data_IF_002415821121
#
_entry.id   IF_002415821121
#
_cell.length_a   1.000
_cell.length_b   1.000
_cell.length_c   1.000
_cell.angle_alpha   90.00
_cell.angle_beta   90.00
_cell.angle_gamma   90.00
#
_symmetry.space_group_name_H-M   'P 1'
#
loop_
_entity.id
_entity.type
_entity.pdbx_description
1 polymer ?
#
# COMPACT_ATOMS: atom_id res chain seq x y z
N UNK A 1 -0.23 24.13 31.85
CA UNK A 1 -0.42 24.58 30.71
C UNK A 1 -1.69 23.38 30.46
N UNK A 2 -2.89 23.94 30.21
CA UNK A 2 -4.29 23.34 29.31
C UNK A 2 -3.83 22.65 28.19
N UNK A 3 -3.99 21.40 28.35
CA UNK A 3 -3.47 20.68 27.24
C UNK A 3 -4.38 20.93 25.96
N UNK A 4 -4.58 22.19 25.02
CA UNK A 4 -4.91 22.28 24.06
C UNK A 4 -5.42 20.69 23.21
N UNK A 5 -6.54 20.32 23.10
CA UNK A 5 -7.69 19.50 22.54
C UNK A 5 -6.65 19.20 21.09
N UNK A 6 -6.19 17.93 20.64
CA UNK A 6 -5.73 17.89 19.41
C UNK A 6 -6.71 18.22 18.30
N UNK A 7 -6.50 18.89 17.24
CA UNK A 7 -7.64 19.34 16.61
C UNK A 7 -7.20 18.02 15.10
N UNK A 8 -6.23 17.67 14.91
CA UNK A 8 -6.84 16.00 14.27
C UNK A 8 -6.91 15.08 14.72
N UNK A 9 -7.20 13.75 14.10
CA UNK A 9 -7.55 12.07 14.47
C UNK A 9 -6.04 11.39 14.89
N UNK A 10 -5.97 10.69 15.74
CA UNK A 10 -5.01 9.43 15.65
C UNK A 10 -5.17 8.62 14.49
N UNK A 11 -6.38 8.38 14.46
CA UNK A 11 -7.29 7.30 13.24
C UNK A 11 -8.24 8.03 13.05
N UNK A 12 -8.79 7.23 11.31
CA UNK A 12 -9.91 7.54 11.19
C UNK A 12 -10.13 6.53 10.03
N UNK A 13 -11.51 6.23 9.96
CA UNK A 13 -12.21 5.44 9.08
C UNK A 13 -11.78 5.67 7.57
N UNK A 14 -11.04 5.09 6.85
CA UNK A 14 -11.06 5.16 5.73
C UNK A 14 -12.15 4.36 4.48
N UNK A 15 -12.77 4.56 3.61
CA UNK A 15 -13.71 3.75 2.76
C UNK A 15 -13.36 3.20 1.92
N UNK A 16 -13.71 1.35 1.99
CA UNK A 16 -13.08 0.60 1.11
C UNK A 16 -13.40 0.54 -0.16
N UNK A 17 -14.25 1.39 -0.73
CA UNK A 17 -14.70 1.78 -1.87
C UNK A 17 -13.92 2.68 -2.70
N UNK A 18 -12.95 3.69 -2.04
CA UNK A 18 -12.56 4.50 -2.88
C UNK A 18 -11.63 4.15 -3.60
N UNK A 19 -11.62 3.22 -4.23
CA UNK A 19 -10.68 2.87 -5.66
C UNK A 19 -11.66 2.56 -6.64
N UNK A 20 -12.96 2.28 -6.22
CA UNK A 20 -13.88 2.39 -7.39
C UNK A 20 -14.73 3.92 -8.12
N UNK A 21 -14.27 4.99 -6.61
CA UNK A 21 -14.79 6.44 -7.25
C UNK A 21 -13.81 6.90 -8.74
N UNK A 22 -14.87 7.23 -9.61
CA UNK A 22 -14.52 7.74 -10.76
C UNK A 22 -13.25 9.16 -10.71
N UNK A 23 -13.50 9.47 -9.74
CA UNK A 23 -11.99 10.38 -9.29
C UNK A 23 -11.08 10.15 -9.61
N UNK A 24 -11.10 9.27 -8.72
CA UNK A 24 -9.92 8.16 -8.04
C UNK A 24 -9.07 7.79 -8.96
N UNK A 25 -9.85 7.10 -9.73
CA UNK A 25 -9.81 6.09 -11.33
C UNK A 25 -9.23 7.31 -12.10
N UNK A 26 -9.57 8.03 -12.65
CA UNK A 26 -9.24 8.95 -13.60
C UNK A 26 -7.64 9.76 -12.86
N UNK A 27 -7.65 9.65 -11.74
CA UNK A 27 -6.58 10.50 -11.03
C UNK A 27 -5.37 9.22 -10.96
N UNK A 28 -5.43 8.00 -10.77
CA UNK A 28 -4.67 6.60 -11.53
C UNK A 28 -4.22 6.54 -12.62
N UNK A 29 -5.28 7.07 -13.82
CA UNK A 29 -5.14 6.68 -15.02
C UNK A 29 -3.77 7.20 -16.02
N UNK A 30 -4.20 8.75 -14.38
CA UNK A 30 -3.44 9.92 -15.27
C UNK A 30 -1.45 9.77 -14.88
N UNK A 31 -1.32 9.28 -13.17
CA UNK A 31 -0.58 9.83 -12.77
C UNK A 31 -0.29 8.35 -11.73
N UNK A 32 -0.82 7.25 -12.24
CA UNK A 32 -0.67 5.91 -11.55
C UNK A 32 -0.76 5.60 -10.26
N UNK A 33 -0.19 4.54 -9.59
CA UNK A 33 -0.12 4.65 -8.40
C UNK A 33 0.52 6.06 -7.45
N UNK A 34 1.44 6.61 -7.52
CA UNK A 34 2.24 7.75 -7.78
C UNK A 34 1.12 8.69 -7.31
N UNK A 35 0.37 9.40 -7.95
CA UNK A 35 -0.86 10.06 -7.87
C UNK A 35 -1.71 10.24 -6.56
N UNK A 36 -2.59 8.73 -7.00
CA UNK A 36 -2.67 7.72 -5.57
C UNK A 36 -2.52 8.30 -3.95
N UNK A 37 -1.32 7.91 -4.20
CA UNK A 37 -0.24 8.12 -3.24
C UNK A 37 -0.13 9.48 -2.23
N UNK A 38 -0.01 10.20 -3.56
CA UNK A 38 0.30 11.86 -3.03
C UNK A 38 -0.94 11.99 -2.53
N UNK A 39 -2.47 11.73 -3.21
CA UNK A 39 -3.45 12.36 -2.82
C UNK A 39 -3.85 11.71 -1.65
N UNK A 40 -4.15 10.09 -1.16
CA UNK A 40 -4.01 9.76 0.27
C UNK A 40 -3.49 10.17 1.33
N UNK A 41 -1.82 10.58 0.94
CA UNK A 41 -1.18 11.63 2.04
C UNK A 41 -1.45 12.38 2.37
N UNK A 42 -2.01 13.10 1.76
CA UNK A 42 -2.67 15.02 1.76
C UNK A 42 -3.66 14.82 2.91
N UNK A 43 -4.76 13.92 2.36
CA UNK A 43 -5.81 13.03 2.95
C UNK A 43 -5.91 12.79 4.33
N UNK A 44 -4.57 11.62 4.64
CA UNK A 44 -4.23 11.66 6.02
C UNK A 44 -3.58 12.57 6.53
N UNK A 45 -3.03 13.33 6.15
CA UNK A 45 -2.34 14.91 6.43
C UNK A 45 -3.46 15.80 6.83
N UNK A 46 -4.34 16.18 6.40
CA UNK A 46 -5.70 16.59 6.52
C UNK A 46 -6.32 16.23 7.98
N UNK A 47 -6.58 15.22 8.15
CA UNK A 47 -7.25 14.66 8.92
C UNK A 47 -6.03 14.30 10.59
N UNK A 48 -5.00 14.03 10.56
CA UNK A 48 -3.94 14.19 11.50
C UNK A 48 -3.73 15.66 12.42
N UNK A 49 -3.86 16.22 11.44
CA UNK A 49 -3.40 17.70 12.05
C UNK A 49 -4.52 18.75 12.24
N UNK A 50 -4.91 19.10 11.26
CA UNK A 50 -6.27 20.17 11.42
C UNK A 50 -7.96 19.50 11.52
N UNK A 51 -7.61 18.37 11.08
CA UNK A 51 -9.35 17.43 10.66
C UNK A 51 -9.83 17.62 9.62
N UNK A 52 -9.58 18.97 8.69
CA UNK A 52 -10.78 19.47 7.95
C UNK A 52 -10.55 20.41 6.76
N UNK A 53 -8.72 20.98 6.61
CA UNK A 53 -8.41 21.12 5.57
C UNK A 53 -6.50 20.98 5.71
N UNK A 54 -5.66 21.57 4.96
CA UNK A 54 -4.30 21.42 4.85
C UNK A 54 -3.86 22.88 4.57
N UNK A 55 -3.18 23.36 5.30
CA UNK A 55 -2.05 24.77 4.69
C UNK A 55 -1.23 23.99 3.59
N UNK A 56 -1.16 24.18 2.45
CA UNK A 56 -0.18 23.83 1.46
C UNK A 56 1.11 24.80 1.47
N UNK A 57 2.15 24.91 2.31
CA UNK A 57 3.44 26.05 2.22
C UNK A 57 4.26 25.35 1.58
N UNK A 58 5.61 25.76 1.48
CA UNK A 58 6.84 25.29 0.87
C UNK A 58 7.31 24.21 1.78
N UNK A 59 6.69 24.33 3.00
CA UNK A 59 7.28 23.17 3.65
C UNK A 59 6.55 22.27 3.90
N UNK A 60 5.46 21.92 3.35
CA UNK A 60 4.30 21.02 3.26
C UNK A 60 4.54 20.32 2.09
N UNK A 61 4.75 21.65 1.02
CA UNK A 61 5.32 20.34 -0.26
C UNK A 61 6.77 19.84 -0.40
N UNK A 62 7.56 20.33 0.83
CA UNK A 62 8.74 19.58 1.12
C UNK A 62 8.84 18.63 1.30
N UNK A 63 7.75 18.44 2.86
CA UNK A 63 7.50 17.12 3.15
C UNK A 63 6.73 16.06 2.38
N UNK A 64 6.11 16.51 1.64
CA UNK A 64 5.45 15.24 0.49
C UNK A 64 6.16 14.78 -0.60
N UNK A 65 7.42 15.69 -0.63
CA UNK A 65 8.37 15.52 -1.98
C UNK A 65 9.33 14.38 -1.37
N UNK A 66 9.91 14.60 0.15
CA UNK A 66 10.71 13.52 0.89
C UNK A 66 10.20 12.25 1.01
N UNK A 67 8.86 12.45 1.71
CA UNK A 67 8.12 11.32 2.00
C UNK A 67 7.58 10.44 0.44
N UNK A 68 7.52 11.10 -0.22
CA UNK A 68 7.09 10.23 -1.45
C UNK A 68 8.28 10.02 -2.05
N UNK A 69 9.16 10.81 -2.31
CA UNK A 69 10.56 10.67 -2.97
C UNK A 69 10.35 10.56 -4.74
N UNK A 70 9.37 12.18 -4.59
CA UNK A 70 8.97 13.01 -6.07
C UNK A 70 9.42 14.67 -5.86
N UNK A 71 9.38 14.83 -7.25
CA UNK A 71 9.82 16.08 -7.48
C UNK A 71 8.50 17.09 -7.10
N UNK A 72 8.48 18.43 -6.40
CA UNK A 72 7.56 19.22 -6.07
C UNK A 72 6.60 19.78 -7.14
N UNK A 73 7.95 19.64 -8.78
CA UNK A 73 6.72 20.07 -9.93
C UNK A 73 5.68 19.09 -9.95
N UNK A 74 5.99 17.48 -9.95
CA UNK A 74 5.49 16.53 -10.28
C UNK A 74 4.06 16.59 -9.01
N UNK A 75 4.65 16.89 -8.18
CA UNK A 75 3.36 17.09 -6.80
C UNK A 75 2.38 17.85 -6.97
N UNK A 76 3.06 19.20 -7.21
CA UNK A 76 2.15 20.24 -7.79
C UNK A 76 0.79 20.07 -9.28
N UNK A 77 1.81 19.10 -9.80
CA UNK A 77 1.25 18.41 -11.10
C UNK A 77 -0.59 17.47 -10.91
N UNK A 78 0.03 17.09 -9.66
CA UNK A 78 -0.79 16.08 -9.35
C UNK A 78 -1.96 16.59 -8.75
N UNK A 79 -1.55 17.70 -7.31
CA UNK A 79 -2.79 18.47 -7.05
C UNK A 79 -3.33 19.33 -7.57
N UNK A 80 -3.08 19.91 -8.56
CA UNK A 80 -3.67 20.69 -9.82
C UNK A 80 -4.82 19.46 -10.35
N UNK A 81 -4.12 18.71 -10.70
CA UNK A 81 -5.30 17.70 -11.28
C UNK A 81 -5.95 17.02 -10.52
N UNK A 82 -5.79 16.92 -9.40
CA UNK A 82 -6.84 16.86 -8.09
C UNK A 82 -7.76 17.92 -7.89
N UNK A 83 -7.49 19.04 -8.47
CA UNK A 83 -8.58 20.07 -7.96
C UNK A 83 -9.46 20.12 -9.17
N UNK A 84 -8.37 19.37 -10.53
CA UNK A 84 -9.38 19.52 -11.78
C UNK A 84 -10.71 18.52 -11.93
N UNK A 85 -10.28 17.31 -11.06
CA UNK A 85 -11.38 16.12 -10.82
C UNK A 85 -12.44 16.60 -9.70
N UNK A 86 -12.45 17.96 -8.73
CA UNK A 86 -12.61 18.22 -7.62
C UNK A 86 -13.16 17.35 -6.70
N UNK A 87 -11.57 16.31 -6.25
CA UNK A 87 -11.22 15.77 -5.62
C UNK A 87 -10.73 16.59 -4.13
N UNK A 88 -10.01 18.20 -4.24
CA UNK A 88 -9.93 19.62 -3.63
C UNK A 88 -10.67 20.04 -4.56
N UNK A 89 -10.77 21.46 -3.47
CA UNK A 89 -11.70 22.83 -4.25
C UNK A 89 -10.48 23.78 -4.68
N UNK A 90 -10.94 23.94 -5.81
CA UNK A 90 -10.29 25.02 -7.18
C UNK A 90 -9.86 25.98 -6.60
N UNK A 91 -10.38 26.61 -5.89
CA UNK A 91 -10.81 28.09 -5.31
C UNK A 91 -9.76 28.64 -4.48
N UNK A 92 -10.15 27.35 -3.40
CA UNK A 92 -9.28 27.90 -2.19
C UNK A 92 -8.05 26.87 -3.17
N UNK A 93 -7.18 26.13 -3.37
CA UNK A 93 -5.63 25.48 -3.94
C UNK A 93 -5.41 27.00 -4.59
N UNK A 94 -6.07 27.49 -5.27
CA UNK A 94 -5.82 28.62 -6.35
C UNK A 94 -5.14 29.76 -5.77
N UNK A 95 -6.01 30.34 -4.87
CA UNK A 95 -6.11 31.91 -3.91
C UNK A 95 -5.43 32.24 -2.71
N UNK A 96 -5.52 30.57 -1.79
CA UNK A 96 -5.08 31.05 -0.54
C UNK A 96 -4.32 29.15 -0.42
N UNK A 97 -3.65 28.55 -1.29
CA UNK A 97 -2.85 27.41 -1.02
C UNK A 97 -3.65 26.17 -0.06
N UNK A 98 -5.07 25.86 -0.27
CA UNK A 98 -5.33 25.44 1.04
C UNK A 98 -6.32 24.52 -0.23
N UNK A 99 -5.81 23.14 1.07
CA UNK A 99 -6.21 21.53 0.09
C UNK A 99 -7.77 21.31 0.98
N UNK A 100 -8.62 21.26 1.08
CA UNK A 100 -10.21 20.64 1.37
C UNK A 100 -10.62 20.24 0.74
N UNK A 101 -12.12 19.70 0.64
CA UNK A 101 -13.47 19.13 -0.34
C UNK A 101 -14.61 19.69 0.97
N UNK A 102 -15.54 19.94 -0.25
CA UNK A 102 -16.71 19.19 0.82
C UNK A 102 -16.93 18.21 1.05
N UNK A 103 -16.73 17.00 0.12
CA UNK A 103 -16.54 15.60 0.93
C UNK A 103 -15.56 15.29 2.19
N UNK A 104 -14.34 16.17 2.35
CA UNK A 104 -13.93 15.62 3.33
C UNK A 104 -13.88 16.55 4.39
N UNK A 105 -14.82 18.01 4.67
CA UNK A 105 -15.53 18.63 5.65
C UNK A 105 -16.48 17.64 6.14
N UNK A 106 -17.59 16.88 5.33
CA UNK A 106 -18.36 15.82 5.98
C UNK A 106 -17.94 14.85 6.44
N UNK A 107 -17.12 14.07 5.64
CA UNK A 107 -16.19 12.99 6.94
C UNK A 107 -15.87 13.28 8.03
N UNK A 108 -14.97 14.77 8.16
CA UNK A 108 -14.41 15.72 9.28
C UNK A 108 -15.74 15.54 10.46
N UNK A 109 -16.78 16.05 9.66
CA UNK A 109 -18.14 16.16 10.66
C UNK A 109 -18.94 15.00 11.74
N UNK A 110 -18.71 14.47 10.42
CA UNK A 110 -19.49 12.79 10.74
C UNK A 110 -18.43 12.35 11.63
N UNK A 111 -17.10 12.66 11.67
CA UNK A 111 -16.15 11.79 12.67
C UNK A 111 -16.37 12.48 14.19
N UNK A 112 -16.43 13.62 14.10
CA UNK A 112 -16.47 14.96 15.43
C UNK A 112 -18.27 14.58 15.99
N UNK A 113 -19.25 14.21 15.17
CA UNK A 113 -20.22 13.88 15.75
C UNK A 113 -19.47 12.25 16.41
N UNK A 114 -19.41 11.68 15.96
CA UNK A 114 -18.96 10.22 16.28
C UNK A 114 -18.59 10.01 17.45
N UNK A 115 -18.07 10.92 17.40
CA UNK A 115 -16.73 11.13 19.01
C UNK A 115 -17.01 12.18 20.20
N UNK A 116 -18.43 12.57 19.80
CA UNK A 116 -18.96 13.62 20.45
C UNK A 116 -17.65 14.67 20.72
N UNK A 117 -17.43 14.90 19.67
CA UNK A 117 -16.41 16.56 19.57
C UNK A 117 -17.25 17.71 18.95
N UNK A 118 -17.34 19.04 19.22
CA UNK A 118 -17.87 20.09 18.05
C UNK A 118 -17.12 20.10 16.96
N UNK A 119 -17.24 19.97 15.87
CA UNK A 119 -16.96 20.05 14.55
C UNK A 119 -16.24 21.74 14.67
N UNK A 120 -14.91 22.27 14.29
CA UNK A 120 -13.94 23.25 14.36
C UNK A 120 -13.77 23.48 12.88
N UNK A 121 -14.61 24.26 11.47
CA UNK A 121 -14.40 24.37 10.83
C UNK A 121 -14.14 25.86 10.28
N UNK A 122 -13.23 26.82 10.12
CA UNK A 122 -12.71 28.32 10.13
C UNK A 122 -14.07 28.75 8.89
N UNK A 123 -15.02 29.27 8.71
CA UNK A 123 -16.22 30.08 8.07
C UNK A 123 -15.26 30.36 6.63
N UNK A 124 -14.08 31.13 6.90
CA UNK A 124 -13.77 31.27 5.61
C UNK A 124 -13.32 29.96 4.37
N UNK A 125 -12.83 28.79 4.88
CA UNK A 125 -13.02 27.60 4.43
C UNK A 125 -14.13 26.85 4.23
N UNK A 126 -15.42 27.11 4.78
CA UNK A 126 -16.15 26.25 4.71
C UNK A 126 -17.03 26.03 3.50
N UNK A 127 -17.50 25.14 2.96
CA UNK A 127 -17.50 24.77 0.98
C UNK A 127 -19.14 24.53 1.66
N UNK A 128 -19.57 24.53 2.98
CA UNK A 128 -21.10 24.79 2.91
C UNK A 128 -21.87 25.77 2.78
N UNK A 129 -22.84 25.55 1.52
CA UNK A 129 -23.88 26.72 1.32
C UNK A 129 -25.11 25.90 2.82
N UNK A 130 -25.41 26.94 4.18
CA UNK A 130 -26.27 26.52 4.67
C UNK A 130 -27.92 26.99 4.14
N UNK A 131 -27.72 25.95 2.87
CA UNK A 131 -29.54 25.90 2.22
C UNK A 131 -29.56 24.57 1.24
N UNK A 132 -29.76 24.04 2.25
CA UNK A 132 -30.63 22.20 2.47
C UNK A 132 -30.05 22.02 3.67
N UNK A 133 -30.56 22.94 4.64
CA UNK A 133 -31.08 22.39 5.77
C UNK A 133 -32.46 22.68 5.68
N UNK A 134 -34.12 22.42 6.20
CA UNK A 134 -35.07 22.93 6.37
C UNK A 134 -34.79 23.92 7.45
N UNK A 135 -34.63 25.17 7.71
CA UNK A 135 -34.72 25.82 9.24
C UNK A 135 -35.68 25.96 9.84
N UNK A 136 -35.81 25.56 11.11
CA UNK A 136 -36.89 24.95 11.78
C UNK A 136 -37.92 25.77 11.87
N UNK A 137 -39.17 25.46 12.25
CA UNK A 137 -40.45 26.11 12.28
C UNK A 137 -40.86 25.24 13.43
N UNK A 138 -41.08 25.19 14.56
CA UNK A 138 -41.62 24.71 15.99
C UNK A 138 -43.50 24.37 15.07
N UNK A 139 -44.05 23.14 15.36
CA UNK A 139 -45.70 22.71 15.31
C UNK A 139 -45.74 21.21 15.63
N UNK A 140 -46.09 20.99 17.05
CA UNK A 140 -46.92 20.20 17.25
C UNK A 140 -46.98 18.73 16.89
N UNK A 141 -46.38 17.48 17.30
CA UNK A 141 -46.35 16.50 17.67
C UNK A 141 -47.99 16.22 17.87
N UNK A 142 -49.11 15.32 17.13
CA UNK A 142 -49.85 14.95 17.48
C UNK A 142 -49.32 13.47 18.25
N UNK A 143 -49.36 13.24 19.79
CA UNK A 143 -48.93 11.98 20.39
C UNK A 143 -50.43 10.76 19.70
N UNK A 144 -50.14 9.65 18.76
CA UNK A 144 -50.91 8.98 19.40
C UNK A 144 -50.63 7.99 20.77
N UNK A 145 -52.25 8.01 21.53
CA UNK A 145 -52.51 8.01 22.50
C UNK A 145 -52.19 6.30 22.24
N UNK A 146 -51.92 5.62 23.26
CA UNK A 146 -51.88 4.01 24.16
C UNK A 146 -53.42 4.16 24.38
N UNK A 147 -54.35 3.77 24.11
CA UNK A 147 -55.53 3.06 25.24
C UNK A 147 -54.90 1.34 25.77
N UNK A 148 -54.33 1.62 27.21
CA UNK A 148 -54.67 0.63 27.85
C UNK A 148 -56.03 1.10 28.80
N UNK A 149 -56.90 -0.03 28.31
CA UNK A 149 -57.91 0.14 29.28
C UNK A 149 -58.63 -1.53 29.88
N UNK A 150 -58.45 -2.00 30.70
CA UNK A 150 -58.89 -2.73 31.42
C UNK A 150 -59.63 -4.38 31.28
N UNK A 151 -58.59 -5.51 32.03
CA UNK A 151 -59.38 -7.00 31.83
C UNK A 151 -60.82 -6.48 32.73
N UNK A 152 -61.63 -7.39 31.98
CA UNK A 152 -62.21 -8.61 32.91
C UNK A 152 -62.50 -9.55 32.01
N UNK A 153 -62.00 -11.16 32.47
CA UNK A 153 -62.94 -11.84 33.57
C UNK A 153 -63.37 -13.20 32.51
N UNK A 154 -62.87 -14.44 32.89
CA UNK A 154 -63.41 -15.26 33.22
C UNK A 154 -63.73 -16.39 31.78
N UNK A 155 -62.72 -17.64 31.64
CA UNK A 155 -63.41 -19.03 32.29
C UNK A 155 -63.85 -20.11 30.52
N UNK A 156 -62.63 -21.16 30.21
CA UNK A 156 -63.12 -22.90 30.46
C UNK A 156 -62.64 -22.62 29.25
N UNK A 157 -62.24 -23.94 29.03
CA UNK A 157 -62.22 -25.37 28.26
C UNK A 157 -61.70 -25.58 26.72
N UNK A 158 -60.24 -26.49 27.40
CA UNK A 158 -60.08 -27.80 26.39
C UNK A 158 -60.87 -28.55 26.35
N UNK A 159 -61.88 -29.37 25.51
CA UNK A 159 -59.85 -30.70 25.34
C UNK A 159 -60.25 -31.33 23.67
N UNK A 160 -59.55 -32.03 23.51
CA UNK A 160 -59.56 -33.37 22.68
C UNK A 160 -60.01 -33.20 21.08
N UNK A 161 -59.66 -34.14 20.45
CA UNK A 161 -59.08 -35.40 20.35
C UNK A 161 -58.93 -36.27 18.82
N UNK A 162 -57.61 -36.68 19.01
CA UNK A 162 -58.20 -38.06 17.69
C UNK A 162 -58.00 -37.77 16.18
N UNK A 163 -57.63 -39.00 15.33
CA UNK A 163 -56.63 -39.62 15.38
C UNK A 163 -56.04 -40.19 14.05
N UNK A 164 -54.94 -41.20 13.94
CA UNK A 164 -54.76 -42.11 12.81
C UNK A 164 -54.56 -41.82 11.27
N UNK A 165 -53.66 -41.61 10.44
CA UNK A 165 -52.83 -43.23 10.55
C UNK A 165 -51.25 -43.32 9.49
N UNK A 166 -50.53 -43.99 10.07
CA UNK A 166 -48.71 -43.97 8.98
C UNK A 166 -48.99 -45.12 8.06
N UNK A 167 -48.24 -45.29 7.13
CA UNK A 167 -46.86 -44.81 6.76
C UNK A 167 -46.62 -44.61 5.53
N UNK A 168 -45.34 -43.76 5.15
CA UNK A 168 -43.87 -44.48 4.81
C UNK A 168 -42.92 -43.51 4.79
N UNK A 169 -41.43 -43.33 5.25
CA UNK A 169 -40.44 -42.29 5.26
C UNK A 169 -39.23 -42.49 4.58
N UNK A 170 -38.34 -42.40 4.46
CA UNK A 170 -37.38 -40.96 4.97
C UNK A 170 -37.47 -39.78 4.34
N UNK A 171 -37.42 -38.45 5.42
CA UNK A 171 -36.68 -37.63 5.52
C UNK A 171 -35.47 -37.08 5.13
N UNK A 172 -35.22 -35.40 4.66
CA UNK A 172 -34.15 -34.87 4.90
C UNK A 172 -34.56 -33.21 4.89
N UNK A 173 -35.03 -32.46 5.67
CA UNK A 173 -35.03 -30.96 6.05
C UNK A 173 -34.85 -30.98 7.69
N UNK A 174 -34.05 -29.49 8.16
CA UNK A 174 -33.42 -29.45 9.44
C UNK A 174 -34.10 -28.34 10.33
N UNK A 175 -33.77 -27.96 11.34
CA UNK A 175 -33.84 -26.75 12.42
C UNK A 175 -34.63 -27.32 13.86
N UNK A 176 -34.47 -26.71 14.78
CA UNK A 176 -33.86 -25.58 15.26
C UNK A 176 -33.12 -25.71 16.56
N UNK A 177 -32.81 -24.63 17.61
CA UNK A 177 -32.16 -24.68 19.25
C UNK A 177 -32.92 -24.42 19.93
N UNK A 178 -31.68 -24.50 21.29
CA UNK A 178 -32.44 -24.03 22.53
C UNK A 178 -30.78 -24.28 23.47
N UNK A 179 -30.63 -23.86 25.00
CA UNK A 179 -30.66 -22.21 25.24
C UNK A 179 -29.67 -22.11 26.22
N UNK A 180 -29.65 -20.67 26.48
CA UNK A 180 -29.26 -20.04 27.50
C UNK A 180 -28.08 -20.52 28.26
N UNK A 181 -27.25 -19.89 28.80
CA UNK A 181 -26.53 -18.84 29.66
C UNK A 181 -25.38 -17.59 29.98
N UNK A 182 -26.11 -16.69 30.34
CA UNK A 182 -24.60 -15.36 30.65
C UNK A 182 -23.86 -15.52 31.80
N UNK A 183 -22.53 -15.46 31.77
CA UNK A 183 -21.80 -15.16 33.03
C UNK A 183 -20.59 -14.66 32.67
N UNK A 184 -20.05 -13.78 33.74
CA UNK A 184 -18.95 -12.85 32.94
C UNK A 184 -17.84 -13.32 33.80
N UNK A 185 -16.36 -12.80 32.89
CA UNK A 185 -15.11 -13.38 33.73
C UNK A 185 -14.38 -12.46 32.89
N UNK A 186 -14.32 -10.76 32.87
CA UNK A 186 -12.73 -10.28 33.18
C UNK A 186 -11.51 -11.18 32.93
N UNK A 187 -10.93 -11.03 31.40
CA UNK A 187 -9.70 -11.50 31.29
C UNK A 187 -8.85 -10.00 31.41
N UNK A 188 -7.87 -9.90 31.90
CA UNK A 188 -6.61 -9.00 32.02
C UNK A 188 -5.87 -8.42 30.67
N UNK A 189 -5.90 -8.12 30.33
CA UNK A 189 -4.39 -8.04 29.33
C UNK A 189 -3.15 -7.27 30.23
N UNK A 190 -2.45 -8.41 30.70
CA UNK A 190 -1.26 -8.02 31.05
C UNK A 190 -0.07 -7.88 29.89
N UNK A 191 0.31 -6.97 29.40
CA UNK A 191 1.66 -7.40 28.44
C UNK A 191 2.32 -6.37 29.51
N UNK A 192 3.07 -7.36 30.03
CA UNK A 192 4.67 -7.18 30.43
C UNK A 192 5.73 -6.69 29.49
N UNK A 193 5.73 -5.16 28.74
CA UNK A 193 6.90 -4.44 28.45
C UNK A 193 7.77 -4.59 29.49
N UNK A 194 9.06 -5.73 29.27
CA UNK A 194 10.32 -5.65 29.79
C UNK A 194 11.74 -5.16 28.53
N UNK A 195 11.60 -3.57 28.32
CA UNK A 195 12.70 -2.43 27.86
C UNK A 195 13.80 -3.08 28.84
N UNK A 196 14.42 -3.44 28.16
CA UNK A 196 16.29 -3.27 28.57
C UNK A 196 17.27 -3.50 27.38
N UNK A 197 18.22 -2.77 27.36
CA UNK A 197 18.66 -2.52 25.86
C UNK A 197 19.80 -4.05 25.99
N UNK A 198 20.03 -4.95 25.32
CA UNK A 198 21.45 -5.79 25.08
C UNK A 198 22.21 -5.51 24.18
N UNK A 199 23.34 -4.57 24.23
CA UNK A 199 24.82 -4.17 23.32
C UNK A 199 25.06 -5.26 23.30
N UNK A 200 25.85 -5.97 21.75
CA UNK A 200 26.31 -6.55 21.02
C UNK A 200 27.13 -6.07 20.24
N UNK A 201 28.70 -6.57 20.49
CA UNK A 201 29.74 -6.15 19.72
C UNK A 201 29.67 -6.41 18.28
N UNK A 202 30.13 -5.56 17.73
CA UNK A 202 30.38 -5.19 15.96
C UNK A 202 32.08 -6.08 16.06
N UNK A 203 31.00 -7.00 15.12
CA UNK A 203 31.97 -8.06 14.75
C UNK A 203 32.22 -7.91 13.22
N UNK A 204 32.96 -7.21 12.57
CA UNK A 204 33.11 -7.30 11.35
C UNK A 204 33.25 -8.68 9.80
N UNK A 205 31.74 -8.86 9.58
CA UNK A 205 32.06 -9.51 8.49
C UNK A 205 31.91 -8.49 6.93
N UNK A 206 33.40 -8.57 6.44
CA UNK A 206 33.80 -8.08 5.49
C UNK A 206 32.57 -8.52 4.16
N UNK A 207 32.02 -8.12 3.47
CA UNK A 207 31.36 -8.22 2.03
C UNK A 207 32.55 -8.28 1.52
N UNK A 208 32.57 -8.91 0.50
CA UNK A 208 33.37 -9.20 -0.84
C UNK A 208 32.64 -8.02 -1.94
N UNK A 209 33.76 -7.03 -1.99
CA UNK A 209 33.52 -6.09 -2.95
C UNK A 209 33.74 -7.42 -4.48
N UNK A 210 32.82 -6.43 -5.28
CA UNK A 210 33.39 -6.99 -6.94
C UNK A 210 34.40 -5.38 -7.43
N UNK A 211 35.32 -6.29 -7.11
CA UNK A 211 36.33 -5.47 -7.87
C UNK A 211 36.57 -6.33 -9.36
N UNK A 212 36.11 -4.79 -10.21
CA UNK A 212 36.35 -4.44 -11.20
C UNK A 212 35.45 -3.73 -12.17
N UNK A 213 35.74 -2.43 -11.66
CA UNK A 213 34.95 -1.46 -12.60
C UNK A 213 36.30 -0.28 -11.75
N UNK A 214 36.69 -0.31 -13.69
CA UNK A 214 37.78 1.06 -13.80
C UNK A 214 37.34 1.65 -12.65
N UNK A 215 37.96 2.58 -11.86
CA UNK A 215 38.09 3.53 -11.28
C UNK A 215 37.76 5.36 -12.25
N UNK A 216 36.64 5.30 -12.87
CA UNK A 216 35.93 6.73 -13.64
C UNK A 216 35.66 7.76 -12.52
N UNK A 217 36.22 8.48 -12.50
CA UNK A 217 36.32 10.11 -11.30
C UNK A 217 34.60 10.17 -11.20
N UNK A 218 34.65 9.88 -9.79
CA UNK A 218 33.36 9.97 -9.04
C UNK A 218 32.84 11.24 -9.33
N UNK A 219 33.36 12.65 -9.25
CA UNK A 219 32.68 13.49 -10.01
C UNK A 219 32.08 13.95 -11.48
N UNK A 220 32.88 13.23 -12.43
CA UNK A 220 32.47 13.07 -14.01
C UNK A 220 31.04 12.27 -14.07
N UNK A 221 30.57 11.28 -12.88
CA UNK A 221 29.45 10.16 -13.13
C UNK A 221 28.39 11.08 -12.38
N UNK A 222 28.52 11.75 -11.50
CA UNK A 222 27.88 12.63 -10.86
C UNK A 222 27.43 13.75 -11.38
N UNK A 223 28.35 14.32 -12.21
CA UNK A 223 27.48 15.37 -13.04
C UNK A 223 26.82 14.73 -14.54
N UNK A 224 27.46 13.64 -14.73
CA UNK A 224 26.20 13.24 -16.00
C UNK A 224 24.90 12.73 -15.43
N UNK A 225 25.29 11.78 -14.13
CA UNK A 225 23.36 11.85 -13.93
C UNK A 225 22.82 13.06 -13.36
N UNK A 226 23.11 14.21 -13.23
CA UNK A 226 22.68 15.25 -12.57
C UNK A 226 22.26 15.57 -14.06
N UNK A 227 23.16 15.80 -15.33
CA UNK A 227 22.33 16.20 -16.48
C UNK A 227 21.30 15.48 -17.12
N UNK A 228 21.66 14.38 -17.16
CA UNK A 228 20.25 13.28 -17.59
C UNK A 228 19.41 13.31 -16.85
N UNK A 229 19.32 13.64 -15.62
CA UNK A 229 18.22 13.70 -14.68
C UNK A 229 17.73 14.95 -14.90
N UNK A 230 18.27 16.12 -15.05
CA UNK A 230 18.06 18.12 -15.58
C UNK A 230 17.57 17.60 -16.94
N UNK A 231 17.43 16.71 -18.14
CA UNK A 231 17.00 16.32 -19.17
C UNK A 231 16.10 15.70 -19.09
N UNK A 232 15.56 15.23 -17.85
CA UNK A 232 14.25 13.95 -18.14
C UNK A 232 14.56 12.67 -18.13
N UNK A 233 15.31 12.34 -17.91
CA UNK A 233 16.07 11.07 -18.30
C UNK A 233 15.42 10.12 -17.04
N UNK A 234 14.36 9.11 -16.67
CA UNK A 234 14.31 8.20 -15.74
C UNK A 234 15.19 7.87 -14.79
N UNK A 235 15.42 7.67 -13.66
CA UNK A 235 16.55 7.39 -12.31
C UNK A 235 16.35 5.54 -13.34
N UNK A 236 15.72 4.94 -13.74
CA UNK A 236 15.73 3.85 -14.23
C UNK A 236 16.77 3.85 -15.74
N UNK A 237 16.67 5.07 -16.17
CA UNK A 237 17.70 4.82 -17.59
C UNK A 237 19.27 5.57 -17.11
N UNK A 238 19.01 5.74 -16.56
CA UNK A 238 20.34 6.93 -15.59
C UNK A 238 21.19 5.81 -15.07
N UNK A 239 20.44 4.57 -14.55
CA UNK A 239 21.02 3.25 -14.05
C UNK A 239 21.59 2.35 -14.98
N UNK A 240 20.73 1.99 -15.70
CA UNK A 240 21.19 1.55 -17.52
C UNK A 240 22.49 2.28 -18.15
N UNK A 241 22.15 4.07 -18.03
CA UNK A 241 23.43 4.11 -18.94
C UNK A 241 25.13 4.01 -17.79
N UNK A 242 24.74 4.39 -17.02
CA UNK A 242 26.23 3.59 -16.17
C UNK A 242 26.45 2.37 -15.87
N UNK A 243 25.35 1.77 -16.27
CA UNK A 243 25.87 0.06 -16.21
C UNK A 243 26.15 0.08 -17.47
N UNK A 244 25.57 0.20 -18.71
CA UNK A 244 26.22 0.38 -19.99
C UNK A 244 27.04 0.80 -20.45
N UNK A 245 27.65 1.79 -19.75
CA UNK A 245 29.50 2.77 -19.93
C UNK A 245 30.26 1.20 -19.27
N UNK A 246 29.85 0.55 -18.13
CA UNK A 246 30.78 -0.46 -18.31
C UNK A 246 31.28 -1.45 -19.16
N UNK A 247 29.99 -1.68 -20.17
CA UNK A 247 30.29 -2.96 -20.73
C UNK A 247 30.82 -2.76 -22.59
N UNK A 248 30.29 -0.70 -23.18
CA UNK A 248 29.98 -0.40 -23.91
C UNK A 248 30.88 0.91 -24.04
N UNK A 249 32.18 1.12 -23.50
CA UNK A 249 33.33 2.60 -23.54
C UNK A 249 32.94 3.40 -24.88
N UNK A 250 32.91 2.94 -26.00
CA UNK A 250 31.80 4.03 -26.86
C UNK A 250 30.52 4.34 -27.02
N UNK A 251 29.74 4.23 -25.82
CA UNK A 251 28.25 4.11 -25.55
C UNK A 251 27.93 5.78 -25.86
N UNK A 252 27.57 6.38 -26.81
CA UNK A 252 27.75 7.72 -27.23
C UNK A 252 26.78 9.23 -26.32
N UNK A 253 26.66 8.55 -24.93
CA UNK A 253 25.61 9.38 -24.60
C UNK A 253 26.27 10.70 -24.60
N UNK A 254 27.09 10.72 -23.64
CA UNK A 254 27.71 12.35 -24.08
C UNK A 254 27.66 13.14 -25.37
N UNK A 255 27.88 12.36 -26.64
CA UNK A 255 27.83 13.03 -28.01
C UNK A 255 26.60 13.15 -27.86
N UNK A 256 25.25 12.85 -27.44
CA UNK A 256 24.07 12.91 -27.87
C UNK A 256 23.40 13.84 -27.43
N UNK A 257 23.86 14.04 -25.82
CA UNK A 257 23.20 15.22 -24.68
C UNK A 257 23.86 16.54 -24.97
N UNK A 258 25.21 16.86 -25.97
CA UNK A 258 25.65 17.94 -26.81
C UNK A 258 25.03 18.18 -28.29
N UNK A 259 24.76 17.08 -28.95
CA UNK A 259 23.67 17.00 -30.09
C UNK A 259 22.30 17.57 -29.37
N UNK A 260 21.61 17.43 -28.60
CA UNK A 260 20.45 18.21 -28.02
C UNK A 260 20.90 19.40 -28.04
N UNK A 261 21.50 19.64 -27.44
CA UNK A 261 22.09 21.22 -26.48
C UNK A 261 22.09 22.10 -27.74
N UNK A 262 22.79 21.55 -28.94
CA UNK A 262 23.10 22.21 -30.11
C UNK A 262 21.75 22.39 -31.19
N UNK A 263 20.92 21.10 -31.16
CA UNK A 263 19.53 21.06 -31.59
C UNK A 263 18.81 22.34 -31.83
N UNK A 264 18.95 23.16 -30.99
CA UNK A 264 17.60 24.38 -31.15
C UNK A 264 16.47 23.50 -31.14
N UNK A 265 16.28 22.51 -30.28
CA UNK A 265 14.79 22.20 -29.91
C UNK A 265 14.44 20.95 -30.71
N UNK A 266 15.34 20.61 -32.15
CA UNK A 266 15.00 19.26 -32.80
C UNK A 266 15.10 18.15 -32.19
N UNK A 267 15.96 17.92 -31.33
CA UNK A 267 16.41 16.72 -30.89
C UNK A 267 16.10 17.35 -29.27
N UNK A 268 15.82 16.29 -28.58
CA UNK A 268 15.04 15.80 -27.65
C UNK A 268 15.39 14.78 -26.74
N UNK A 269 15.14 14.83 -25.43
CA UNK A 269 15.64 13.61 -24.44
C UNK A 269 14.34 12.26 -25.05
N UNK A 270 13.27 12.48 -25.38
CA UNK A 270 12.03 11.58 -25.59
C UNK A 270 12.66 10.89 -27.20
N UNK A 271 12.68 11.98 -27.99
CA UNK A 271 12.82 11.73 -29.60
C UNK A 271 14.47 11.33 -30.18
N UNK A 272 15.31 11.51 -29.68
CA UNK A 272 16.79 10.74 -29.42
C UNK A 272 17.58 10.13 -28.33
N UNK A 273 17.71 10.70 -27.29
CA UNK A 273 18.28 10.35 -26.14
C UNK A 273 17.94 8.95 -25.76
N UNK A 274 16.48 8.88 -25.25
CA UNK A 274 15.63 7.67 -24.90
C UNK A 274 15.86 6.38 -25.82
N UNK A 275 15.61 6.63 -27.16
CA UNK A 275 15.38 5.46 -28.14
C UNK A 275 17.15 4.81 -28.43
N UNK A 276 18.33 6.04 -27.83
CA UNK A 276 19.15 5.31 -28.16
C UNK A 276 19.96 4.53 -26.74
N UNK A 277 19.09 4.86 -25.30
CA UNK A 277 19.87 3.79 -23.91
C UNK A 277 18.99 3.15 -24.46
N UNK A 278 17.32 2.88 -25.14
CA UNK A 278 17.04 1.59 -25.19
C UNK A 278 17.25 0.74 -26.06
N UNK A 279 17.98 1.48 -27.83
CA UNK A 279 18.90 0.44 -27.98
C UNK A 279 20.22 -0.22 -27.76
N UNK A 280 20.80 0.16 -27.07
CA UNK A 280 21.61 -0.12 -26.11
C UNK A 280 21.65 -1.22 -25.31
N UNK A 281 20.29 -0.88 -24.19
CA UNK A 281 19.58 -1.87 -23.52
C UNK A 281 19.32 -3.05 -24.19
N UNK A 282 18.78 -3.11 -25.65
CA UNK A 282 19.08 -4.24 -26.25
C UNK A 282 19.89 -4.99 -26.56
N UNK A 283 20.88 -4.43 -27.01
CA UNK A 283 22.12 -4.74 -27.48
C UNK A 283 22.52 -5.53 -26.53
N UNK A 284 22.92 -4.92 -24.97
CA UNK A 284 23.11 -5.48 -24.25
C UNK A 284 22.38 -6.81 -23.77
N UNK A 285 20.98 -6.74 -23.99
CA UNK A 285 20.02 -8.07 -23.38
C UNK A 285 20.45 -9.17 -24.92
N UNK A 286 20.36 -8.48 -25.83
CA UNK A 286 21.03 -9.73 -26.49
C UNK A 286 22.23 -10.53 -26.37
N UNK A 287 23.35 -9.48 -25.89
CA UNK A 287 24.84 -10.13 -25.99
C UNK A 287 25.25 -11.00 -24.86
N UNK A 288 24.60 -10.29 -23.64
CA UNK A 288 24.48 -10.74 -22.13
C UNK A 288 23.52 -10.93 -21.56
N UNK A 289 22.25 -10.96 -22.01
CA UNK A 289 20.61 -11.31 -21.50
C UNK A 289 21.37 -12.65 -20.74
N UNK A 290 21.00 -13.43 -21.46
CA UNK A 290 21.07 -14.89 -21.58
C UNK A 290 22.32 -15.62 -20.45
N UNK A 291 23.27 -14.76 -20.31
CA UNK A 291 24.42 -15.37 -19.52
C UNK A 291 24.27 -14.41 -17.95
N UNK A 292 23.73 -13.17 -18.48
CA UNK A 292 23.01 -12.81 -16.46
C UNK A 292 21.99 -13.46 -16.07
N UNK A 293 21.20 -13.64 -17.07
CA UNK A 293 20.22 -14.41 -16.28
C UNK A 293 20.55 -15.80 -15.41
N UNK A 294 20.98 -16.26 -16.26
CA UNK A 294 21.83 -17.73 -15.89
C UNK A 294 23.11 -17.41 -14.45
N UNK A 295 23.58 -16.10 -14.45
CA UNK A 295 24.07 -15.86 -13.34
C UNK A 295 23.30 -15.18 -12.62
N UNK A 296 22.36 -14.93 -12.77
CA UNK A 296 21.63 -14.31 -11.32
C UNK A 296 20.61 -15.56 -10.81
N UNK A 297 20.49 -16.63 -11.68
CA UNK A 297 19.41 -17.80 -11.46
C UNK A 297 20.35 -18.83 -10.41
N UNK A 298 21.75 -19.00 -10.89
CA UNK A 298 23.09 -19.92 -10.18
C UNK A 298 23.13 -19.41 -8.79
N UNK A 299 23.42 -17.70 -8.76
CA UNK A 299 23.35 -16.93 -7.47
C UNK A 299 21.97 -17.45 -6.19
N UNK A 300 21.48 -17.35 -7.00
CA UNK A 300 19.76 -17.36 -6.54
C UNK A 300 19.65 -19.05 -5.72
N UNK A 301 20.36 -20.04 -7.04
CA UNK A 301 20.31 -21.42 -6.62
C UNK A 301 21.28 -21.43 -5.51
N UNK A 302 22.48 -20.83 -5.71
CA UNK A 302 23.59 -20.92 -4.58
C UNK A 302 23.23 -20.25 -3.23
N UNK A 303 22.37 -19.35 -2.79
CA UNK A 303 21.42 -18.52 -1.45
C UNK A 303 20.41 -19.35 -0.89
N UNK A 304 19.59 -20.21 -1.84
CA UNK A 304 18.74 -21.14 -1.48
C UNK A 304 19.35 -22.20 -0.89
N UNK A 305 20.80 -22.72 -1.62
CA UNK A 305 21.24 -23.79 -0.77
C UNK A 305 21.75 -23.74 0.13
N UNK A 306 22.26 -22.52 0.31
CA UNK A 306 22.92 -22.07 1.95
C UNK A 306 22.18 -21.70 2.66
N UNK A 307 20.47 -21.35 2.51
CA UNK A 307 19.70 -21.64 3.65
C UNK A 307 19.33 -22.66 4.20
N UNK A 308 18.96 -24.13 3.13
CA UNK A 308 19.06 -24.65 3.33
C UNK A 308 19.43 -25.39 4.33
N UNK A 309 21.42 -25.03 4.15
CA UNK A 309 22.30 -25.66 5.23
C UNK A 309 22.20 -24.73 6.13
N UNK A 310 21.87 -23.19 6.30
CA UNK A 310 21.63 -22.80 7.41
C UNK A 310 20.23 -23.79 8.42
N UNK A 311 19.42 -24.19 8.19
CA UNK A 311 17.93 -24.64 8.11
C UNK A 311 18.34 -26.53 9.32
N UNK A 312 19.75 -26.56 8.59
CA UNK A 312 20.32 -28.29 9.21
C UNK A 312 19.77 -29.15 8.45
N UNK A 313 19.75 -29.02 7.34
CA UNK A 313 18.83 -29.88 6.38
C UNK A 313 19.92 -30.94 6.04
N UNK A 314 19.45 -32.30 6.32
CA UNK A 314 20.51 -33.48 5.57
C UNK A 314 20.77 -33.00 4.55
N UNK A 315 22.21 -33.34 3.93
CA UNK A 315 22.34 -33.39 2.41
C UNK A 315 22.11 -34.34 1.40
N UNK A 316 21.05 -35.12 2.25
CA UNK A 316 20.11 -36.30 0.92
C UNK A 316 19.32 -35.09 0.44
N UNK A 317 18.71 -34.74 1.67
CA UNK A 317 17.38 -34.02 1.41
C UNK A 317 17.52 -32.96 0.38
N UNK A 318 18.99 -31.53 0.69
CA UNK A 318 19.02 -30.86 0.04
C UNK A 318 19.19 -30.97 -1.26
N UNK A 319 19.33 -32.58 -1.96
CA UNK A 319 19.99 -32.79 -3.17
C UNK A 319 18.39 -32.85 -3.74
N UNK A 320 17.73 -33.67 -3.20
CA UNK A 320 16.34 -33.70 -3.42
C UNK A 320 15.43 -32.48 -3.67
N UNK A 321 15.50 -31.77 -2.73
CA UNK A 321 15.02 -30.30 -2.58
C UNK A 321 15.46 -29.07 -3.94
N UNK A 322 16.85 -29.35 -4.20
CA UNK A 322 17.42 -28.59 -5.24
C UNK A 322 16.68 -29.19 -6.43
N UNK A 323 16.60 -30.40 -6.63
CA UNK A 323 16.72 -31.14 -8.17
C UNK A 323 15.29 -30.48 -8.29
N UNK A 324 14.31 -30.56 -7.24
CA UNK A 324 12.46 -29.77 -7.48
C UNK A 324 12.77 -28.79 -7.89
N UNK A 325 13.69 -27.97 -7.13
CA UNK A 325 13.76 -26.05 -7.18
C UNK A 325 14.14 -25.65 -8.55
N UNK A 326 15.08 -26.78 -9.48
CA UNK A 326 15.28 -26.61 -11.18
C UNK A 326 14.22 -26.51 -11.75
N UNK A 327 12.87 -27.12 -11.42
CA UNK A 327 11.77 -27.18 -11.96
C UNK A 327 10.85 -25.80 -11.60
N UNK A 328 10.74 -25.66 -10.31
CA UNK A 328 9.91 -24.73 -9.22
C UNK A 328 10.78 -24.00 -8.65
N UNK A 329 11.80 -22.67 -8.80
CA UNK A 329 12.78 -21.81 -8.10
C UNK A 329 11.89 -21.29 -7.13
N UNK A 330 11.02 -20.98 -7.93
CA UNK A 330 10.02 -19.64 -6.69
C UNK A 330 9.11 -20.21 -5.95
N UNK A 331 8.59 -21.19 -5.83
CA UNK A 331 7.76 -22.14 -4.98
C UNK A 331 9.07 -22.53 -4.12
N UNK A 332 10.35 -22.65 -4.13
CA UNK A 332 11.40 -22.86 -3.20
C UNK A 332 12.03 -21.57 -2.39
N UNK A 333 12.06 -20.58 -3.12
CA UNK A 333 11.94 -19.32 -2.27
C UNK A 333 11.36 -18.55 -1.53
N UNK A 334 9.58 -18.88 -1.52
CA UNK A 334 8.84 -18.42 -0.84
C UNK A 334 9.04 -19.63 0.24
N UNK A 335 8.96 -21.12 0.06
CA UNK A 335 8.75 -21.65 1.32
C UNK A 335 9.69 -21.94 2.03
N UNK A 336 11.05 -21.52 1.42
CA UNK A 336 12.30 -20.93 2.56
C UNK A 336 11.77 -19.84 3.52
N UNK A 337 11.20 -19.00 2.82
CA UNK A 337 11.26 -17.52 3.56
C UNK A 337 9.38 -17.88 4.88
N UNK A 338 8.67 -18.49 3.93
CA UNK A 338 7.57 -19.29 5.08
C UNK A 338 8.35 -20.23 6.68
N UNK A 339 9.56 -20.73 6.24
CA UNK A 339 10.24 -21.73 7.30
C UNK A 339 11.37 -20.83 7.82
N UNK A 340 11.88 -20.07 7.19
CA UNK A 340 12.96 -18.92 8.16
C UNK A 340 12.38 -18.26 8.99
N UNK A 341 12.84 -18.89 10.77
CA UNK A 341 12.15 -18.41 11.91
C UNK A 341 11.25 -18.50 11.97
N UNK A 342 10.51 -19.46 11.85
CA UNK A 342 9.03 -19.83 12.15
C UNK A 342 9.02 -21.27 13.00
N UNK A 343 8.68 -21.32 14.51
CA UNK A 343 8.67 -21.61 15.52
C UNK A 343 7.42 -22.77 15.60
N UNK A 344 6.74 -22.64 14.50
CA UNK A 344 5.42 -23.17 14.50
C UNK A 344 5.38 -24.63 13.55
N UNK A 345 7.05 -25.10 12.94
CA UNK A 345 6.80 -25.77 11.82
C UNK A 345 7.92 -26.74 12.55
N UNK A 346 7.64 -27.57 12.76
CA UNK A 346 8.43 -29.15 14.05
C UNK A 346 9.46 -29.62 13.17
N UNK A 347 8.98 -29.69 12.00
CA UNK A 347 10.11 -30.58 10.90
C UNK A 347 10.43 -29.36 9.80
N UNK A 348 11.26 -28.47 9.22
CA UNK A 348 11.93 -27.82 8.01
C UNK A 348 11.71 -28.61 7.46
N UNK A 349 12.73 -29.77 7.51
CA UNK A 349 12.71 -30.73 5.96
C UNK A 349 11.59 -31.20 5.52
N UNK A 350 10.64 -32.08 6.21
CA UNK A 350 9.18 -32.55 5.92
C UNK A 350 8.21 -31.71 5.40
N UNK A 351 8.76 -30.06 6.16
CA UNK A 351 7.24 -29.49 5.72
C UNK A 351 8.28 -28.63 3.99
N UNK A 352 9.41 -28.69 3.98
CA UNK A 352 9.98 -27.83 2.43
C UNK A 352 9.66 -28.83 1.21
N UNK A 353 10.22 -30.03 1.82
CA UNK A 353 9.83 -31.20 0.72
C UNK A 353 8.30 -31.71 0.40
N UNK A 354 7.62 -31.49 1.47
CA UNK A 354 5.79 -31.50 1.13
C UNK A 354 5.51 -30.59 0.92
N UNK A 355 5.74 -29.28 0.51
CA UNK A 355 5.37 -28.16 -0.63
C UNK A 355 6.06 -28.63 -1.86
N UNK A 356 7.33 -28.63 -1.93
CA UNK A 356 8.27 -28.89 -2.96
C UNK A 356 7.60 -29.93 -4.24
N UNK A 357 6.97 -31.27 -3.54
CA UNK A 357 6.54 -32.59 -3.98
C UNK A 357 5.24 -31.79 -4.81
N UNK A 358 4.12 -31.23 -4.24
CA UNK A 358 3.11 -30.95 -4.21
C UNK A 358 3.16 -29.57 -5.94
N UNK A 359 4.21 -29.12 -5.51
CA UNK A 359 4.36 -27.90 -6.78
C UNK A 359 4.90 -28.87 -8.11
N UNK A 360 5.89 -30.07 -7.78
CA UNK A 360 6.52 -30.70 -9.00
C UNK A 360 6.23 -31.81 -9.06
N UNK A 361 4.36 -32.15 -9.71
CA UNK A 361 3.93 -33.36 -9.77
C UNK A 361 5.16 -34.35 -10.78
N UNK A 362 5.64 -35.22 -9.88
CA UNK A 362 6.54 -36.17 -10.42
C UNK A 362 6.01 -36.90 -11.45
N UNK A 363 6.27 -37.10 -12.51
CA UNK A 363 5.80 -37.84 -13.84
C UNK A 363 5.92 -39.25 -13.39
N UNK A 364 5.33 -39.73 -13.21
CA UNK A 364 4.91 -41.60 -12.71
C UNK A 364 6.10 -42.08 -13.75
#
# INVERSE_FOLDING_TARGET
>A
MPKTAKKGFTYFRFETDHFYDPKVKRLKNKFGMEGWGVFHFIVNEIFRVEGCYMVMDADGLFDIADYSRMDECRIAAIIDYCTDLGLFDKRLWQEKQILTSEYIQELYTGICKAIHRRPAIPGELLLYSPENLPETVPASYPVPEEPVSTMEANVSVLPEKEKASRPESPDTHPLPASGVSHEVLREKAEILRENKPQNKNKENISSPNPSNIPSGNSDEENFLSRKLKSMGVSENNIRWVHFLRGYYPDFPVKTAIREIEQSHFQLTTFNYLEPLINNYIAKYNAEYGQADRERKQAETMRSMRKTLELLGIAARDQLEIMQLASAAPVVLASVLKETWGNRRIKSPTRFILSRMRQAVPMSA
#
